data_IF_356476041004
#
_entry.id   IF_356476041004
#
_cell.length_a   1.000
_cell.length_b   1.000
_cell.length_c   1.000
_cell.angle_alpha   90.00
_cell.angle_beta   90.00
_cell.angle_gamma   90.00
#
_symmetry.space_group_name_H-M   'P 1'
#
loop_
_entity.id
_entity.type
_entity.pdbx_description
1 polymer ?
#
# COMPACT_ATOMS: atom_id res chain seq x y z
N UNK A 1 2.15 -21.37 16.88
CA UNK A 1 2.14 -20.10 15.36
C UNK A 1 1.27 -19.92 14.89
N UNK A 2 0.71 -18.66 14.71
CA UNK A 2 -0.53 -18.18 14.11
C UNK A 2 0.10 -17.87 12.45
N UNK A 3 -0.99 -18.73 11.69
CA UNK A 3 -1.36 -18.43 10.50
C UNK A 3 -0.20 -17.07 9.57
N UNK A 4 -0.98 -16.02 10.34
CA UNK A 4 0.05 -14.52 9.90
C UNK A 4 1.51 -15.00 10.32
N UNK A 5 1.97 -15.48 11.19
CA UNK A 5 3.16 -15.45 11.50
C UNK A 5 3.80 -16.47 10.74
N UNK A 6 3.37 -18.15 10.05
CA UNK A 6 3.56 -18.72 9.32
C UNK A 6 3.35 -18.36 7.46
N UNK A 7 2.66 -17.29 7.29
CA UNK A 7 2.91 -16.47 5.97
C UNK A 7 3.86 -15.77 6.37
N UNK A 8 4.00 -14.69 7.25
CA UNK A 8 5.04 -13.81 7.22
C UNK A 8 6.56 -14.50 6.77
N UNK A 9 6.83 -15.31 7.79
CA UNK A 9 8.30 -16.68 7.32
C UNK A 9 8.08 -17.04 6.49
N UNK A 10 7.12 -17.29 5.57
CA UNK A 10 7.22 -17.84 4.32
C UNK A 10 7.47 -17.19 3.27
N UNK A 11 7.44 -15.88 2.97
CA UNK A 11 8.33 -14.90 2.69
C UNK A 11 9.32 -14.26 3.17
N UNK A 12 9.82 -13.68 4.54
CA UNK A 12 10.92 -13.53 5.20
C UNK A 12 11.95 -14.53 4.93
N UNK A 13 11.82 -15.80 5.02
CA UNK A 13 12.74 -16.67 4.85
C UNK A 13 14.10 -16.43 3.95
N UNK A 14 13.06 -16.30 2.56
CA UNK A 14 13.91 -15.57 1.26
C UNK A 14 15.12 -14.46 0.90
N UNK A 15 14.71 -13.70 2.14
CA UNK A 15 15.90 -12.46 2.25
C UNK A 15 17.19 -13.12 2.35
N UNK A 16 17.79 -12.22 2.63
CA UNK A 16 19.25 -12.76 2.68
C UNK A 16 19.92 -14.09 2.29
N UNK A 17 19.06 -14.49 1.22
CA UNK A 17 19.75 -15.70 0.08
C UNK A 17 20.14 -15.55 -0.88
N UNK A 18 19.28 -14.50 -1.44
CA UNK A 18 20.22 -13.96 -3.16
C UNK A 18 20.17 -12.62 -3.35
N UNK A 19 21.22 -12.11 -3.24
CA UNK A 19 21.34 -10.71 -3.40
C UNK A 19 20.36 -9.71 -4.61
N UNK A 20 20.15 -10.46 -5.28
CA UNK A 20 19.38 -10.13 -6.46
C UNK A 20 17.49 -10.13 -5.79
N UNK A 21 17.23 -10.85 -5.01
CA UNK A 21 16.26 -10.99 -4.34
C UNK A 21 15.74 -9.66 -3.71
N UNK A 22 17.58 -9.98 -2.63
CA UNK A 22 16.89 -8.55 -1.78
C UNK A 22 16.79 -7.03 -2.18
N UNK A 23 17.48 -7.21 -3.45
CA UNK A 23 17.86 -5.63 -4.28
C UNK A 23 16.15 -5.42 -4.93
N UNK A 24 15.57 -6.49 -5.23
CA UNK A 24 14.27 -7.06 -5.59
C UNK A 24 13.23 -5.76 -4.95
N UNK A 25 13.35 -6.73 -3.87
CA UNK A 25 12.19 -6.71 -2.41
C UNK A 25 12.84 -4.99 -1.97
N UNK A 26 13.51 -5.10 -1.67
CA UNK A 26 13.80 -3.91 -1.35
C UNK A 26 13.59 -2.40 -2.55
N UNK A 27 13.44 -2.45 -3.68
CA UNK A 27 12.97 -1.27 -4.64
C UNK A 27 11.65 -1.36 -4.62
N UNK A 28 11.10 -2.50 -4.93
CA UNK A 28 9.59 -2.97 -4.91
C UNK A 28 8.88 -2.44 -3.75
N UNK A 29 9.34 -2.61 -2.17
CA UNK A 29 8.70 -1.80 -0.78
C UNK A 29 9.26 -0.42 -0.52
N UNK A 30 10.46 0.19 -0.89
CA UNK A 30 10.44 1.20 -0.81
C UNK A 30 10.49 2.62 -1.93
N UNK A 31 10.80 1.73 -3.27
CA UNK A 31 11.28 2.69 -4.24
C UNK A 31 10.01 2.99 -5.19
N UNK A 32 9.64 1.33 -5.70
CA UNK A 32 8.60 1.57 -6.71
C UNK A 32 7.28 2.51 -6.32
N UNK A 33 6.79 2.09 -5.67
CA UNK A 33 5.90 3.11 -4.55
C UNK A 33 6.01 4.65 -5.60
N UNK A 34 7.00 5.16 -5.07
CA UNK A 34 7.56 6.80 -6.18
C UNK A 34 7.20 6.45 -7.65
N UNK A 35 7.19 5.63 -7.89
CA UNK A 35 7.46 5.34 -9.33
C UNK A 35 6.01 5.43 -9.81
N UNK A 36 4.83 4.60 -9.13
CA UNK A 36 3.76 4.26 -9.34
C UNK A 36 2.66 5.79 -9.12
N UNK A 37 3.25 6.42 -7.81
CA UNK A 37 2.94 7.63 -8.25
C UNK A 37 2.89 8.87 -9.26
N UNK A 38 4.35 8.76 -9.17
CA UNK A 38 4.70 9.30 -10.20
C UNK A 38 3.94 9.47 -12.20
N UNK A 39 3.58 7.54 -12.42
CA UNK A 39 2.80 7.52 -13.49
C UNK A 39 1.72 7.90 -13.48
N UNK A 40 1.10 7.72 -12.41
CA UNK A 40 -0.23 8.41 -11.94
C UNK A 40 -0.51 10.34 -12.01
N UNK A 41 0.80 10.33 -11.87
CA UNK A 41 0.62 12.11 -12.39
C UNK A 41 0.80 12.17 -13.68
N UNK A 42 1.56 11.54 -14.24
CA UNK A 42 2.42 11.61 -15.90
C UNK A 42 1.09 11.07 -16.79
N UNK A 43 0.02 10.19 -16.33
CA UNK A 43 -1.39 9.96 -17.08
C UNK A 43 -1.97 11.09 -16.98
N UNK A 44 -2.35 12.10 -15.70
CA UNK A 44 -2.95 12.65 -15.62
C UNK A 44 -2.77 14.01 -16.16
N UNK A 45 -1.73 14.29 -16.47
CA UNK A 45 -1.29 15.10 -17.62
C UNK A 45 -0.88 14.79 -18.91
N UNK A 46 -0.64 13.51 -19.10
CA UNK A 46 -0.54 13.21 -20.51
C UNK A 46 -1.21 12.51 -21.54
N UNK A 47 -2.22 11.96 -20.78
CA UNK A 47 -3.25 11.01 -21.58
C UNK A 47 -4.58 12.19 -21.68
N UNK A 48 -4.94 11.93 -22.61
CA UNK A 48 -6.53 13.12 -22.75
C UNK A 48 -7.95 12.32 -22.53
N UNK A 49 -7.27 12.37 -20.79
CA UNK A 49 -8.77 12.08 -20.15
C UNK A 49 -9.59 13.44 -19.67
N UNK A 50 -10.45 13.75 -20.76
CA UNK A 50 -10.58 15.08 -21.22
C UNK A 50 -11.19 15.86 -20.01
N UNK A 51 -12.72 15.49 -19.81
CA UNK A 51 -13.54 16.62 -18.67
C UNK A 51 -13.46 16.32 -17.32
N UNK A 52 -12.40 14.95 -16.81
CA UNK A 52 -13.25 14.38 -15.94
C UNK A 52 -11.42 14.48 -14.55
N UNK A 53 -10.53 14.79 -15.26
CA UNK A 53 -9.31 14.92 -15.04
C UNK A 53 -9.26 15.81 -13.32
N UNK A 54 -9.51 16.47 -12.70
CA UNK A 54 -9.54 17.24 -12.02
C UNK A 54 -10.58 16.47 -11.18
N UNK A 55 -11.94 15.78 -11.39
CA UNK A 55 -12.52 14.66 -10.58
C UNK A 55 -11.29 13.88 -9.75
N UNK A 56 -10.88 12.89 -10.90
CA UNK A 56 -10.00 12.04 -10.49
C UNK A 56 -8.87 12.16 -9.58
N UNK A 57 -8.54 13.32 -10.14
CA UNK A 57 -7.18 13.80 -9.33
C UNK A 57 -7.74 14.20 -7.58
N UNK A 58 -8.46 14.62 -7.66
CA UNK A 58 -9.66 14.97 -6.28
C UNK A 58 -10.25 13.50 -5.48
N UNK A 59 -10.95 12.73 -6.09
CA UNK A 59 -11.04 11.31 -5.73
C UNK A 59 -9.75 10.32 -5.18
N UNK A 60 -8.86 10.58 -5.86
CA UNK A 60 -7.39 10.00 -5.49
C UNK A 60 -7.20 10.37 -4.57
N UNK A 61 -6.66 11.97 -4.50
CA UNK A 61 -6.04 12.10 -3.50
C UNK A 61 -6.95 12.66 -1.61
N UNK A 62 -8.33 12.96 -1.75
CA UNK A 62 -9.18 12.64 -0.96
C UNK A 62 -9.42 11.44 -0.33
N UNK A 63 -9.23 10.10 -1.33
CA UNK A 63 -8.86 9.01 -0.79
C UNK A 63 -7.57 8.95 0.16
N UNK A 64 -6.19 8.87 -0.41
CA UNK A 64 -5.22 8.79 -0.26
C UNK A 64 -5.18 9.33 1.26
N UNK A 65 -5.26 10.41 1.54
CA UNK A 65 -5.29 11.19 2.24
C UNK A 65 -6.51 10.85 3.97
N UNK A 66 -7.44 10.61 3.26
CA UNK A 66 -8.65 10.26 4.20
C UNK A 66 -8.11 8.35 4.53
N UNK A 67 -7.30 7.83 3.88
CA UNK A 67 -6.93 6.75 4.20
C UNK A 67 -5.54 6.07 5.05
N UNK A 68 -4.91 7.21 4.08
CA UNK A 68 -3.28 7.10 4.87
C UNK A 68 -2.74 7.97 6.04
N UNK A 69 -3.64 9.28 6.46
CA UNK A 69 -3.37 10.32 6.99
C UNK A 69 -4.26 10.37 7.66
N UNK A 70 -5.40 9.71 7.73
CA UNK A 70 -6.46 9.94 8.69
C UNK A 70 -6.81 8.97 9.42
N UNK A 71 -7.24 7.91 8.86
CA UNK A 71 -7.72 6.84 9.24
C UNK A 71 -6.55 5.71 9.81
N UNK A 72 -5.53 5.98 9.47
CA UNK A 72 -3.94 4.68 9.76
C UNK A 72 -3.64 5.72 10.79
N UNK A 73 -3.50 6.73 10.84
CA UNK A 73 -3.20 7.73 12.14
C UNK A 73 -3.80 7.65 12.94
N UNK A 74 -4.93 7.54 13.24
CA UNK A 74 -5.84 7.51 14.33
C UNK A 74 -5.92 5.67 14.91
N UNK A 75 -5.89 5.10 14.13
CA UNK A 75 -5.74 3.48 14.40
C UNK A 75 -4.09 3.05 14.88
N UNK A 76 -3.01 3.46 14.66
CA UNK A 76 -1.95 3.86 15.32
C UNK A 76 -1.75 4.29 16.54
N UNK A 77 -2.35 5.57 16.49
CA UNK A 77 -2.47 6.07 18.14
C UNK A 77 -3.51 5.02 19.00
N UNK A 78 -4.42 4.59 18.31
CA UNK A 78 -5.27 3.95 19.44
C UNK A 78 -4.94 2.25 19.76
N UNK A 79 -3.97 2.04 19.03
CA UNK A 79 -3.10 0.64 18.90
C UNK A 79 -2.36 0.70 17.91
N UNK A 80 -0.89 0.27 18.58
CA UNK A 80 0.50 0.55 18.03
C UNK A 80 1.19 -1.28 18.21
N UNK A 81 0.85 -1.88 17.04
CA UNK A 81 1.78 -3.20 17.14
C UNK A 81 2.69 -2.99 16.82
N UNK A 82 3.77 -3.68 17.85
CA UNK A 82 5.34 -3.92 17.48
C UNK A 82 5.67 -4.43 15.95
N UNK A 83 6.68 -3.86 15.06
CA UNK A 83 6.50 -4.67 13.84
C UNK A 83 7.48 -5.86 14.26
N UNK A 84 7.49 -6.76 13.13
CA UNK A 84 8.43 -8.21 13.01
C UNK A 84 9.55 -7.83 13.38
N UNK A 85 10.58 -7.36 12.95
CA UNK A 85 11.93 -7.34 13.77
C UNK A 85 11.56 -7.00 15.26
N UNK A 86 11.37 -6.45 15.55
CA UNK A 86 10.94 -5.84 16.95
C UNK A 86 10.50 -6.83 17.99
N UNK A 87 9.46 -7.91 17.39
CA UNK A 87 9.43 -8.96 18.15
C UNK A 87 9.88 -10.40 18.06
N UNK A 88 10.56 -10.33 16.92
CA UNK A 88 11.19 -11.80 16.02
C UNK A 88 12.43 -11.64 15.76
N UNK A 89 13.46 -12.84 15.70
CA UNK A 89 14.71 -12.81 15.08
C UNK A 89 14.37 -13.24 13.39
N UNK A 90 14.52 -12.18 12.57
CA UNK A 90 13.98 -11.67 11.38
C UNK A 90 14.62 -10.98 10.55
N UNK A 91 15.01 -11.34 9.11
CA UNK A 91 15.53 -10.06 8.30
C UNK A 91 15.04 -9.42 7.35
N UNK A 92 15.54 -7.82 8.43
CA UNK A 92 15.15 -6.74 8.23
C UNK A 92 15.89 -6.00 6.68
N UNK A 93 15.41 -6.11 5.47
CA UNK A 93 15.54 -5.67 4.10
C UNK A 93 15.49 -3.92 3.98
N UNK A 94 14.77 -3.26 5.14
CA UNK A 94 14.39 -1.85 4.68
C UNK A 94 14.21 -1.10 6.57
N UNK A 95 14.59 0.16 6.71
CA UNK A 95 14.34 0.90 7.47
C UNK A 95 13.06 1.45 7.89
N UNK A 96 12.26 1.47 9.05
CA UNK A 96 11.19 1.65 9.46
C UNK A 96 10.88 1.67 11.12
N UNK A 97 10.71 2.85 11.62
CA UNK A 97 10.35 2.97 13.00
C UNK A 97 9.26 3.09 13.31
N UNK A 98 7.78 3.20 12.67
CA UNK A 98 6.48 3.47 13.64
C UNK A 98 5.79 2.39 13.43
N UNK A 99 4.84 2.54 14.58
CA UNK A 99 3.49 1.11 14.20
C UNK A 99 3.88 0.33 13.26
N UNK A 100 3.22 -1.26 13.27
CA UNK A 100 3.08 -1.92 12.22
C UNK A 100 1.58 -2.20 11.62
N UNK A 101 0.82 -1.89 12.70
CA UNK A 101 -0.44 -2.14 11.88
C UNK A 101 -1.62 -0.72 12.23
N UNK A 102 -2.14 -0.45 11.10
CA UNK A 102 -2.24 -1.09 9.90
C UNK A 102 -1.26 -0.45 8.88
N UNK A 103 -0.77 -1.01 7.89
CA UNK A 103 0.09 -0.82 6.70
C UNK A 103 -0.18 0.64 6.06
N UNK A 104 0.58 1.50 6.66
CA UNK A 104 0.48 2.88 5.77
C UNK A 104 0.20 2.40 3.82
N UNK A 105 1.60 1.69 3.32
CA UNK A 105 1.88 1.45 2.01
C UNK A 105 0.80 1.04 1.64
N UNK A 106 0.03 -0.36 2.05
CA UNK A 106 -1.18 -0.90 1.54
C UNK A 106 -2.40 0.11 1.87
N UNK A 107 -2.63 0.80 2.74
CA UNK A 107 -3.81 1.91 2.61
C UNK A 107 -4.05 2.93 1.74
N UNK A 108 -2.64 3.56 1.52
CA UNK A 108 -1.89 4.61 0.52
C UNK A 108 -2.41 3.68 -1.00
N UNK A 109 -1.68 3.02 -1.21
CA UNK A 109 -1.72 2.53 -2.89
C UNK A 109 -3.32 1.79 -3.08
N UNK A 110 -3.58 0.68 -2.33
CA UNK A 110 -4.96 0.38 -2.59
C UNK A 110 -6.03 1.53 -2.66
N UNK A 111 -5.98 2.39 -1.91
CA UNK A 111 -7.02 3.81 -1.78
C UNK A 111 -6.96 4.38 -3.39
N UNK A 112 -5.79 4.21 -3.87
CA UNK A 112 -5.27 5.00 -4.94
C UNK A 112 -5.88 4.25 -6.06
N UNK A 113 -5.49 2.76 -6.14
CA UNK A 113 -6.17 1.58 -7.14
C UNK A 113 -7.89 1.47 -7.28
N UNK A 114 -8.42 1.53 -6.28
CA UNK A 114 -9.58 1.91 -6.16
C UNK A 114 -10.14 2.93 -6.84
N UNK A 115 -9.54 4.49 -6.49
CA UNK A 115 -9.96 5.74 -6.67
C UNK A 115 -9.84 5.29 -8.64
N UNK A 116 -9.01 5.46 -8.63
CA UNK A 116 -9.08 5.19 -10.59
C UNK A 116 -9.46 4.19 -10.77
N UNK A 117 -10.03 2.94 -10.62
CA UNK A 117 -10.91 1.74 -10.89
C UNK A 117 -11.70 2.38 -11.36
N UNK A 118 -12.78 3.30 -10.56
CA UNK A 118 -14.26 4.01 -10.94
C UNK A 118 -13.87 4.78 -12.09
N UNK A 119 -13.28 5.16 -12.44
CA UNK A 119 -12.49 5.65 -14.17
C UNK A 119 -12.68 4.85 -14.63
N UNK A 120 -11.49 4.32 -14.48
CA UNK A 120 -11.10 3.29 -15.56
C UNK A 120 -11.03 2.05 -15.15
N UNK A 121 -11.29 0.79 -15.53
CA UNK A 121 -11.17 -0.15 -14.52
C UNK A 121 -10.13 -1.27 -15.06
N UNK A 122 -9.73 -1.16 -16.15
CA UNK A 122 -8.19 -1.69 -16.79
C UNK A 122 -7.24 -1.13 -15.89
N UNK A 123 -6.98 0.74 -15.84
CA UNK A 123 -6.04 1.18 -15.11
C UNK A 123 -6.44 0.91 -14.00
N UNK A 124 -7.06 1.28 -13.38
CA UNK A 124 -7.08 0.31 -11.65
C UNK A 124 -6.87 -1.18 -11.22
N UNK A 125 -6.95 -1.95 -12.27
CA UNK A 125 -6.89 -2.89 -11.99
C UNK A 125 -5.01 -3.03 -12.29
N UNK A 126 -4.15 -2.27 -12.76
CA UNK A 126 -2.86 -2.40 -12.84
C UNK A 126 -2.28 -1.71 -11.84
N UNK A 127 -2.92 -0.73 -11.08
CA UNK A 127 -2.79 -0.24 -9.84
C UNK A 127 -2.88 -1.16 -9.00
N UNK A 128 -4.13 -1.72 -8.68
CA UNK A 128 -4.23 -2.83 -7.65
C UNK A 128 -3.03 -4.46 -7.70
N UNK A 129 -2.58 -4.08 -9.44
CA UNK A 129 -1.61 -5.62 -9.39
C UNK A 129 -0.46 -4.87 -8.76
N UNK A 130 0.09 -3.33 -8.80
CA UNK A 130 1.25 -2.77 -8.51
C UNK A 130 1.31 -2.65 -6.76
N UNK A 131 -0.16 -2.48 -6.69
CA UNK A 131 -0.27 -2.48 -4.84
C UNK A 131 -0.05 -3.80 -4.01
N UNK A 132 -0.47 -4.61 -4.49
CA UNK A 132 -0.17 -6.06 -3.90
C UNK A 132 1.38 -6.45 -4.25
N UNK A 133 2.05 -5.88 -5.32
CA UNK A 133 3.36 -6.27 -5.26
C UNK A 133 4.28 -5.58 -4.32
N UNK A 134 3.87 -4.00 -4.03
CA UNK A 134 4.58 -3.59 -2.88
C UNK A 134 4.52 -3.65 -1.82
N UNK A 135 3.08 -4.59 -1.39
CA UNK A 135 2.43 -4.94 -0.25
C UNK A 135 3.22 -6.52 0.25
N UNK A 136 2.93 -7.22 -0.79
CA UNK A 136 3.85 -8.90 -0.61
C UNK A 136 5.75 -8.22 -0.65
N UNK A 137 5.99 -7.11 -0.72
CA UNK A 137 7.28 -6.80 -1.20
C UNK A 137 7.63 -6.02 1.05
N UNK A 138 6.78 -5.18 1.51
CA UNK A 138 6.80 -4.87 2.63
C UNK A 138 6.47 -5.79 4.03
N UNK A 139 5.72 -7.35 3.39
CA UNK A 139 6.24 -8.67 4.43
C UNK A 139 7.18 -9.41 4.38
N UNK A 140 7.86 -9.62 2.72
CA UNK A 140 9.34 -9.89 2.29
C UNK A 140 10.48 -9.72 3.06
N UNK A 141 10.66 -7.72 3.24
CA UNK A 141 11.29 -7.01 3.94
C UNK A 141 11.36 -6.97 5.19
N UNK A 142 10.40 -7.46 5.94
CA UNK A 142 10.25 -7.77 7.57
C UNK A 142 9.78 -6.73 8.17
N UNK A 143 9.22 -5.66 7.60
CA UNK A 143 8.43 -4.39 8.33
C UNK A 143 7.00 -4.62 8.63
N UNK A 144 6.31 -5.99 7.91
CA UNK A 144 4.80 -5.66 8.08
C UNK A 144 4.47 -7.41 8.44
N UNK A 145 3.44 -7.77 8.80
CA UNK A 145 2.53 -8.51 8.96
C UNK A 145 1.56 -8.89 7.66
N UNK A 146 1.10 -9.75 7.23
CA UNK A 146 0.23 -10.06 6.51
C UNK A 146 -1.15 -9.42 6.72
N UNK A 147 -1.54 -9.56 8.52
CA UNK A 147 -2.71 -8.77 8.61
C UNK A 147 -2.85 -7.28 8.60
N UNK A 148 -1.09 -6.92 8.82
CA UNK A 148 -0.88 -5.61 8.69
C UNK A 148 -1.28 -5.00 7.28
N UNK A 149 -1.29 -6.09 6.28
CA UNK A 149 -1.85 -5.51 4.62
C UNK A 149 -3.10 -5.26 4.46
N UNK A 150 -3.37 -6.81 4.83
CA UNK A 150 -4.45 -6.80 4.56
C UNK A 150 -5.75 -5.08 5.00
N UNK A 151 -5.23 -5.28 6.43
CA UNK A 151 -5.94 -4.33 6.77
C UNK A 151 -5.85 -2.94 6.45
N UNK A 152 -4.67 -2.43 6.27
CA UNK A 152 -4.37 -1.17 5.37
C UNK A 152 -5.39 -1.43 3.99
N UNK A 153 -4.68 -2.49 3.28
CA UNK A 153 -5.83 -2.65 1.84
C UNK A 153 -7.77 -2.56 2.39
N UNK A 154 -7.90 -3.43 3.18
CA UNK A 154 -9.35 -2.56 2.94
C UNK A 154 -9.58 -1.42 3.90
N UNK A 155 -9.06 -1.06 4.54
CA UNK A 155 -9.33 0.67 4.76
C UNK A 155 -8.81 1.48 3.68
N UNK A 156 -7.80 1.33 3.04
CA UNK A 156 -7.82 1.98 1.73
C UNK A 156 -8.67 1.69 0.43
N UNK A 157 -9.22 0.50 0.30
CA UNK A 157 -10.51 0.19 -0.69
C UNK A 157 -11.53 0.99 -0.06
N UNK A 158 -12.41 0.95 1.27
CA UNK A 158 -13.25 1.57 1.88
C UNK A 158 -13.21 3.06 1.85
N UNK A 159 -12.00 3.57 1.96
CA UNK A 159 -12.34 5.07 1.96
C UNK A 159 -12.26 5.90 0.36
N UNK A 160 -11.54 5.07 -0.80
CA UNK A 160 -11.70 5.31 -2.00
C UNK A 160 -13.37 5.13 -2.34
N UNK A 161 -13.93 4.21 -1.77
CA UNK A 161 -15.72 3.93 -2.07
C UNK A 161 -16.47 5.17 -0.73
N UNK A 162 -16.17 5.14 -0.04
CA UNK A 162 -16.62 5.80 0.26
C UNK A 162 -16.32 7.59 -0.17
N UNK A 163 -15.36 8.36 -0.62
CA UNK A 163 -15.19 9.46 -1.09
C UNK A 163 -15.72 9.48 -2.83
N UNK A 164 -15.74 8.07 -3.71
CA UNK A 164 -16.32 7.90 -4.82
C UNK A 164 -17.94 8.37 -4.60
N UNK A 165 -18.78 7.66 -3.35
CA UNK A 165 -20.15 7.63 -3.08
C UNK A 165 -20.56 9.37 -3.42
N UNK A 166 -19.60 10.08 -2.43
CA UNK A 166 -20.01 11.75 -2.12
C UNK A 166 -19.34 12.43 -3.25
N UNK A 167 -18.54 12.21 -4.10
CA UNK A 167 -18.02 13.08 -5.39
C UNK A 167 -19.13 12.85 -6.69
N UNK A 168 -19.53 11.80 -6.40
CA UNK A 168 -20.81 11.44 -7.60
C UNK A 168 -21.77 12.08 -7.48
N UNK A 169 -22.53 12.64 -5.93
CA UNK A 169 -23.52 13.33 -5.58
C UNK A 169 -23.57 14.25 -6.00
#
# INVERSE_FOLDING_TARGET
MSLDIKIFYFFNNLAEKWPIFDTAVIFLADYFGYFVAAFFIAILFLASFHKDKSKIFLTVLTSVVLSRLIITEIIRFLYCRPRPFMAYAVSQLVDENHCSFPSGHAAFFFAMAMAIYFYNKKLGAWFFAAAILIALARVAAGVHYPTDILAGAVIGVLSACAVFYFVKK
#
